data_IF_137883205257
#
_entry.id   IF_137883205257
#
_cell.length_a   1.000
_cell.length_b   1.000
_cell.length_c   1.000
_cell.angle_alpha   90.00
_cell.angle_beta   90.00
_cell.angle_gamma   90.00
#
_symmetry.space_group_name_H-M   'P 1'
#
loop_
_entity.id
_entity.type
_entity.pdbx_description
1 polymer ?
#
# COMPACT_ATOMS: atom_id res chain seq x y z
N UNK A 1 9.98 10.18 -24.50
CA UNK A 1 8.94 9.46 -24.47
C UNK A 1 9.03 7.89 -23.89
N UNK A 2 8.95 7.23 -23.04
CA UNK A 2 9.35 5.73 -23.28
C UNK A 2 8.07 5.23 -23.88
N UNK A 3 8.63 4.03 -24.52
CA UNK A 3 7.50 3.63 -25.60
C UNK A 3 7.15 2.06 -25.09
N UNK A 4 8.20 1.61 -24.76
CA UNK A 4 7.78 0.03 -23.52
C UNK A 4 8.30 -0.10 -22.40
N UNK A 5 8.12 -0.49 -21.69
CA UNK A 5 8.35 -1.07 -20.51
C UNK A 5 10.17 -1.29 -20.23
N UNK A 6 10.77 -1.98 -20.68
CA UNK A 6 12.44 -2.13 -21.18
C UNK A 6 12.92 -0.82 -21.57
N UNK A 7 12.45 -0.22 -22.49
CA UNK A 7 12.91 1.45 -22.39
C UNK A 7 12.95 2.33 -21.19
N UNK A 8 11.39 2.23 -20.73
CA UNK A 8 11.24 3.12 -19.62
C UNK A 8 12.49 2.58 -18.41
N UNK A 9 12.73 1.71 -18.11
CA UNK A 9 13.50 0.71 -16.96
C UNK A 9 14.60 1.53 -17.26
N UNK A 10 15.35 1.20 -18.21
CA UNK A 10 16.82 1.21 -18.93
C UNK A 10 17.24 3.00 -18.88
N UNK A 11 16.04 4.15 -19.15
CA UNK A 11 16.39 5.13 -19.13
C UNK A 11 16.28 5.81 -17.21
N UNK A 12 16.01 4.68 -16.44
CA UNK A 12 16.25 5.15 -15.37
C UNK A 12 17.39 5.71 -14.44
N UNK A 13 18.03 6.55 -13.87
CA UNK A 13 19.22 6.67 -13.16
C UNK A 13 18.98 7.75 -11.87
N UNK A 14 19.61 8.08 -11.09
CA UNK A 14 19.44 8.89 -10.05
C UNK A 14 19.31 10.11 -10.15
N UNK A 15 19.01 10.83 -10.76
CA UNK A 15 18.48 12.19 -11.11
C UNK A 15 17.14 11.90 -11.99
N UNK A 16 16.32 10.95 -11.95
CA UNK A 16 15.33 10.76 -12.92
C UNK A 16 14.62 10.29 -12.11
N UNK A 17 12.88 10.42 -12.30
CA UNK A 17 12.01 9.70 -11.86
C UNK A 17 10.55 9.35 -13.03
N UNK A 18 10.02 8.15 -12.68
CA UNK A 18 8.95 7.43 -13.38
C UNK A 18 7.96 8.84 -13.45
N UNK A 19 7.29 9.36 -14.40
CA UNK A 19 5.70 10.09 -14.22
C UNK A 19 4.70 9.01 -15.07
N UNK A 20 4.02 8.83 -13.49
CA UNK A 20 2.82 8.01 -14.09
C UNK A 20 1.60 9.36 -14.27
N UNK A 21 0.63 9.02 -13.44
CA UNK A 21 -0.56 9.86 -13.62
C UNK A 21 -0.20 11.07 -13.09
N UNK A 22 0.63 11.65 -12.67
CA UNK A 22 1.22 13.40 -12.69
C UNK A 22 0.79 13.95 -11.07
N UNK A 23 -0.08 13.13 -10.55
CA UNK A 23 -0.68 13.45 -9.03
C UNK A 23 -0.27 14.34 -8.06
N UNK A 24 1.85 13.23 -7.77
CA UNK A 24 2.47 13.97 -7.06
C UNK A 24 3.44 15.17 -7.45
N UNK A 25 4.06 14.60 -8.65
CA UNK A 25 4.82 15.17 -9.50
C UNK A 25 4.70 16.94 -9.56
N UNK A 26 3.37 17.37 -9.84
CA UNK A 26 2.53 18.22 -10.08
C UNK A 26 2.02 19.38 -8.67
N UNK A 27 2.28 18.60 -7.47
CA UNK A 27 2.06 19.52 -6.41
C UNK A 27 3.38 20.56 -6.09
N UNK A 28 2.96 21.52 -5.74
CA UNK A 28 3.27 22.77 -5.58
C UNK A 28 4.90 22.51 -4.42
N UNK A 29 4.43 21.33 -3.47
CA UNK A 29 5.36 21.16 -2.61
C UNK A 29 5.92 19.50 -2.67
N UNK A 30 6.12 19.04 -3.95
CA UNK A 30 6.32 17.61 -4.49
C UNK A 30 7.57 17.05 -3.49
N UNK A 31 6.89 15.64 -3.29
CA UNK A 31 8.25 15.10 -2.64
C UNK A 31 9.38 14.26 -3.55
N UNK A 32 8.84 14.67 -5.12
CA UNK A 32 9.74 14.81 -6.10
C UNK A 32 10.58 15.00 -6.43
N UNK A 33 11.42 14.77 -6.14
CA UNK A 33 13.20 15.14 -6.61
C UNK A 33 13.81 14.82 -7.39
N UNK A 34 13.90 15.83 -8.87
CA UNK A 34 13.85 14.68 -9.99
C UNK A 34 14.38 15.78 -10.99
N UNK A 35 16.00 15.88 -12.02
CA UNK A 35 16.05 16.28 -12.46
C UNK A 35 15.38 16.33 -14.05
N UNK A 36 14.73 14.87 -14.39
CA UNK A 36 14.14 14.43 -15.17
C UNK A 36 12.96 13.71 -15.17
N UNK A 37 11.80 13.50 -16.19
CA UNK A 37 11.25 12.51 -15.60
C UNK A 37 10.73 11.54 -16.88
N UNK A 38 10.69 11.11 -16.62
CA UNK A 38 10.04 9.53 -17.47
C UNK A 38 8.69 9.41 -17.46
N UNK A 39 8.03 9.59 -18.82
CA UNK A 39 6.72 9.88 -19.31
C UNK A 39 6.70 7.75 -19.08
N UNK A 40 5.68 7.18 -18.30
CA UNK A 40 5.21 5.82 -18.41
C UNK A 40 3.59 6.03 -19.12
N UNK A 41 2.86 6.67 -19.21
CA UNK A 41 1.89 6.79 -19.01
C UNK A 41 0.89 6.13 -20.41
N UNK A 42 1.77 5.57 -21.70
CA UNK A 42 1.43 5.40 -22.85
C UNK A 42 2.28 3.66 -23.16
N UNK A 43 2.33 3.25 -22.31
CA UNK A 43 3.21 1.75 -21.96
C UNK A 43 1.82 0.70 -22.24
N UNK A 44 1.55 0.21 -23.00
CA UNK A 44 0.85 -1.08 -22.92
C UNK A 44 0.88 -2.37 -21.85
N UNK A 45 2.27 -2.50 -21.68
CA UNK A 45 2.66 -3.48 -20.49
C UNK A 45 2.60 -3.24 -18.82
N UNK A 46 2.19 -2.03 -18.57
CA UNK A 46 2.04 -1.18 -17.58
C UNK A 46 0.10 -1.26 -16.98
N UNK A 47 -0.68 -1.16 -18.26
CA UNK A 47 -1.96 -0.89 -18.45
C UNK A 47 -2.85 -2.37 -17.92
N UNK A 48 -4.15 -2.29 -17.79
CA UNK A 48 -5.21 -3.24 -17.94
C UNK A 48 -5.35 -3.49 -16.28
N UNK A 49 -6.23 -4.63 -16.25
CA UNK A 49 -6.94 -5.45 -15.27
C UNK A 49 -7.24 -6.95 -16.03
N UNK A 50 -6.35 -7.88 -15.14
CA UNK A 50 -6.89 -9.36 -15.94
C UNK A 50 -7.03 -10.06 -14.64
N UNK A 51 -7.52 -11.34 -14.56
CA UNK A 51 -7.32 -12.78 -13.96
C UNK A 51 -5.99 -13.42 -14.12
N UNK A 52 -5.17 -13.89 -12.93
CA UNK A 52 -3.92 -14.34 -13.50
C UNK A 52 -3.93 -15.07 -11.88
N UNK A 53 -4.23 -16.58 -12.75
CA UNK A 53 -4.84 -17.79 -11.80
C UNK A 53 -5.76 -17.47 -10.54
N UNK A 54 -4.97 -17.49 -9.42
CA UNK A 54 -5.87 -16.58 -8.23
C UNK A 54 -5.93 -15.75 -7.63
N UNK A 55 -4.53 -15.10 -8.62
CA UNK A 55 -5.06 -13.19 -8.61
C UNK A 55 -5.29 -12.60 -9.62
N UNK A 56 -5.75 -11.38 -8.99
CA UNK A 56 -5.79 -10.38 -9.60
C UNK A 56 -4.37 -9.73 -10.34
N UNK A 57 -3.92 -9.63 -11.52
CA UNK A 57 -2.99 -8.99 -12.00
C UNK A 57 -3.64 -7.12 -12.43
N UNK A 58 -3.14 -6.39 -11.78
CA UNK A 58 -3.20 -4.75 -11.85
C UNK A 58 -1.98 -4.36 -12.75
N UNK A 59 -1.95 -3.55 -14.18
CA UNK A 59 -1.23 -2.97 -14.56
C UNK A 59 -0.97 -1.68 -13.47
N UNK A 60 0.03 -1.20 -13.09
CA UNK A 60 0.94 -0.22 -12.65
C UNK A 60 0.28 1.52 -12.78
N UNK A 61 -0.02 1.34 -13.95
CA UNK A 61 -0.71 2.52 -15.10
C UNK A 61 -2.55 2.56 -14.52
N UNK A 62 -2.95 1.48 -14.40
CA UNK A 62 -4.22 1.41 -13.56
C UNK A 62 -4.89 2.42 -13.13
N UNK A 63 -5.45 3.02 -12.92
CA UNK A 63 -6.01 4.31 -12.23
C UNK A 63 -6.87 4.08 -10.80
N UNK A 64 -7.23 4.39 -9.87
CA UNK A 64 -7.80 4.01 -9.13
C UNK A 64 -9.05 4.09 -9.44
N UNK A 65 -9.84 4.67 -10.28
CA UNK A 65 -11.06 5.17 -10.66
C UNK A 65 -11.29 3.33 -11.67
N UNK A 66 -10.23 3.15 -12.62
CA UNK A 66 -10.73 1.97 -13.49
C UNK A 66 -10.60 0.43 -12.26
N UNK A 67 -9.92 0.38 -11.14
CA UNK A 67 -10.09 -0.29 -10.51
C UNK A 67 -11.35 -0.78 -9.75
N UNK A 68 -11.80 0.36 -9.04
CA UNK A 68 -13.18 0.78 -8.65
C UNK A 68 -14.21 0.33 -9.53
N UNK A 69 -14.03 0.29 -10.91
CA UNK A 69 -15.10 0.25 -12.45
C UNK A 69 -14.78 -0.91 -12.33
N UNK A 70 -13.98 -1.68 -12.63
CA UNK A 70 -13.29 -3.30 -13.13
C UNK A 70 -14.42 -4.10 -11.42
N UNK A 71 -15.04 -5.30 -12.57
CA UNK A 71 -15.16 -6.25 -11.50
C UNK A 71 -14.90 -7.28 -11.01
N UNK A 72 -13.88 -6.96 -11.72
CA UNK A 72 -12.30 -8.72 -11.40
C UNK A 72 -12.15 -8.52 -9.90
N UNK A 73 -11.81 -6.55 -9.89
CA UNK A 73 -11.09 -6.61 -8.50
C UNK A 73 -12.12 -6.74 -7.41
N UNK A 74 -11.09 -7.54 -6.27
CA UNK A 74 -12.00 -7.73 -5.01
C UNK A 74 -12.10 -6.56 -4.19
N UNK A 75 -13.46 -6.78 -2.99
CA UNK A 75 -14.16 -5.58 -2.57
C UNK A 75 -13.24 -4.78 -1.85
N UNK A 76 -12.57 -5.79 -1.07
CA UNK A 76 -11.32 -4.81 -0.10
C UNK A 76 -10.59 -4.55 -0.91
N UNK A 77 -9.91 -3.94 -2.25
CA UNK A 77 -8.95 -3.51 -2.51
C UNK A 77 -9.93 -2.52 -3.05
N UNK A 78 -10.96 -1.90 -3.33
CA UNK A 78 -12.26 -1.20 -3.99
C UNK A 78 -12.53 -0.44 -3.07
N UNK A 79 -12.84 -0.62 -1.63
CA UNK A 79 -12.67 -0.29 -0.49
C UNK A 79 -11.26 1.10 -0.34
N UNK A 80 -10.44 0.37 -0.26
CA UNK A 80 -8.80 1.29 -0.05
C UNK A 80 -9.06 2.55 -1.22
N UNK A 81 -8.95 1.92 -2.39
CA UNK A 81 -8.87 2.92 -3.33
C UNK A 81 -10.32 3.90 -3.58
N UNK A 82 -11.58 3.74 -2.42
CA UNK A 82 -12.16 4.97 -2.36
C UNK A 82 -11.92 5.86 -1.66
N UNK A 83 -10.58 5.65 -0.59
CA UNK A 83 -10.59 6.62 0.36
C UNK A 83 -9.63 7.70 -0.45
N UNK A 84 -9.31 7.30 -1.79
CA UNK A 84 -8.77 8.69 -2.85
C UNK A 84 -9.32 9.61 -2.47
N UNK A 85 -9.85 10.37 -1.91
CA UNK A 85 -10.10 12.48 -2.71
C UNK A 85 -11.65 11.94 -3.60
N UNK A 86 -11.15 12.89 -4.24
CA UNK A 86 -11.98 13.48 -5.98
C UNK A 86 -12.10 11.65 -6.43
N UNK A 87 -13.25 12.09 -7.25
CA UNK A 87 -13.11 11.78 -8.27
C UNK A 87 -12.18 12.05 -9.56
N UNK A 88 -11.78 13.03 -9.89
CA UNK A 88 -10.99 13.57 -10.96
C UNK A 88 -9.84 13.36 -10.07
N UNK A 89 -9.13 12.67 -8.85
CA UNK A 89 -8.04 12.32 -8.43
C UNK A 89 -7.72 11.25 -8.77
N UNK A 90 -9.12 10.25 -8.25
CA UNK A 90 -9.09 8.59 -8.58
C UNK A 90 -8.64 8.28 -10.47
N UNK A 91 -9.40 9.25 -11.18
CA UNK A 91 -9.20 9.40 -12.49
C UNK A 91 -8.07 9.51 -12.91
N UNK A 92 -6.61 9.88 -12.16
CA UNK A 92 -5.29 10.29 -12.73
C UNK A 92 -4.19 9.74 -11.67
N UNK A 93 -4.63 9.16 -10.41
CA UNK A 93 -3.70 8.49 -9.64
C UNK A 93 -3.50 6.96 -10.38
N UNK A 94 -2.32 6.73 -10.17
CA UNK A 94 -2.14 5.20 -10.60
C UNK A 94 -2.00 3.98 -9.25
N UNK A 95 -2.07 2.99 -9.20
CA UNK A 95 -1.92 2.24 -8.09
C UNK A 95 0.07 2.16 -8.10
N UNK A 96 0.63 1.81 -9.30
CA UNK A 96 1.76 1.99 -8.96
C UNK A 96 2.79 3.34 -8.85
N UNK A 97 2.34 4.70 -9.05
CA UNK A 97 2.65 5.52 -8.58
C UNK A 97 2.13 5.90 -7.29
N UNK A 98 1.36 5.46 -6.49
CA UNK A 98 0.56 5.49 -5.31
C UNK A 98 1.56 4.72 -4.55
N UNK A 99 1.99 3.40 -4.96
CA UNK A 99 2.93 2.65 -4.17
C UNK A 99 4.66 2.95 -4.09
N UNK A 100 4.88 3.43 -5.06
CA UNK A 100 5.70 4.14 -5.29
C UNK A 100 6.76 5.18 -4.36
N UNK A 101 5.61 6.05 -3.95
CA UNK A 101 5.27 7.18 -3.07
C UNK A 101 5.66 6.60 -1.83
N UNK A 102 5.20 5.53 -1.43
CA UNK A 102 5.76 4.92 -0.41
C UNK A 102 5.43 5.96 0.85
N UNK A 103 3.88 6.93 1.50
CA UNK A 103 3.22 7.57 1.47
C UNK A 103 3.25 6.71 3.35
N UNK A 104 3.53 7.55 4.27
CA UNK A 104 3.09 6.72 5.87
C UNK A 104 1.66 7.64 6.13
N UNK A 105 0.60 8.09 4.85
CA UNK A 105 -0.67 7.60 5.74
C UNK A 105 -1.15 7.67 4.41
N UNK A 106 -0.38 6.39 3.69
CA UNK A 106 -1.78 5.76 3.05
C UNK A 106 -2.42 5.14 3.00
N UNK A 107 -3.65 4.56 2.64
CA UNK A 107 -4.93 3.94 2.72
C UNK A 107 -4.39 3.07 1.98
N UNK A 108 -4.07 2.51 1.00
CA UNK A 108 -3.67 1.28 0.29
C UNK A 108 -2.59 0.34 0.56
N UNK A 109 -1.23 0.78 1.34
CA UNK A 109 -0.78 0.12 1.71
C UNK A 109 -0.99 -1.01 2.23
N UNK A 110 -0.93 -0.46 3.92
CA UNK A 110 -2.16 -1.45 4.64
C UNK A 110 -2.66 -2.47 4.10
N UNK A 111 -3.98 -2.35 3.37
CA UNK A 111 -4.62 -3.37 2.40
C UNK A 111 -3.76 -4.28 2.11
N UNK A 112 -2.78 -3.60 0.89
CA UNK A 112 -1.72 -4.29 0.19
C UNK A 112 -0.86 -5.48 1.06
N UNK A 113 -0.21 -5.11 2.12
CA UNK A 113 0.66 -5.69 3.15
C UNK A 113 -0.15 -6.88 3.90
N UNK A 114 -2.03 -6.46 3.87
CA UNK A 114 -2.73 -7.64 4.61
C UNK A 114 -2.87 -8.60 3.34
N UNK A 115 -3.68 -8.10 2.16
CA UNK A 115 -3.44 -9.08 1.53
C UNK A 115 -2.74 -10.04 0.31
N UNK A 116 -1.32 -9.76 1.18
CA UNK A 116 0.16 -10.23 0.71
C UNK A 116 -0.09 -9.59 -0.61
N UNK A 117 -0.41 -8.38 -1.39
CA UNK A 117 0.30 -8.37 -2.43
C UNK A 117 1.61 -8.63 -2.58
N UNK A 118 1.32 -8.54 -4.09
CA UNK A 118 2.91 -9.18 -5.12
C UNK A 118 2.82 -8.23 -6.30
N UNK A 119 3.92 -7.49 -6.32
CA UNK A 119 4.75 -6.53 -7.27
C UNK A 119 5.48 -7.00 -8.40
N UNK A 120 5.64 -7.03 -9.65
CA UNK A 120 6.59 -7.24 -10.57
C UNK A 120 7.11 -6.09 -11.27
N UNK A 121 8.54 -6.57 -10.38
CA UNK A 121 9.43 -5.16 -10.38
C UNK A 121 10.56 -5.27 -11.53
N UNK A 122 10.42 -4.23 -12.68
CA UNK A 122 11.91 -4.61 -13.68
C UNK A 122 12.64 -3.69 -13.64
N UNK A 123 14.13 -4.30 -13.39
CA UNK A 123 15.05 -3.79 -13.54
C UNK A 123 15.42 -2.59 -14.44
N UNK A 124 16.57 -2.27 -14.89
CA UNK A 124 17.44 -1.22 -16.23
C UNK A 124 17.94 -2.17 -16.94
N UNK A 125 17.61 -3.50 -16.66
CA UNK A 125 18.24 -4.46 -18.11
C UNK A 125 17.24 -5.38 -18.73
N UNK A 126 15.77 -5.18 -18.29
CA UNK A 126 14.58 -5.42 -18.08
C UNK A 126 14.28 -6.67 -17.79
N UNK A 127 14.88 -6.92 -16.89
CA UNK A 127 14.53 -8.77 -15.88
C UNK A 127 13.50 -8.17 -14.90
N UNK A 128 12.49 -8.92 -15.19
CA UNK A 128 11.37 -9.12 -13.94
C UNK A 128 11.40 -9.55 -12.92
N UNK A 129 11.36 -9.26 -11.81
CA UNK A 129 11.67 -9.79 -10.12
C UNK A 129 10.08 -9.75 -9.46
N UNK A 130 9.91 -11.01 -9.44
CA UNK A 130 8.34 -10.81 -8.16
C UNK A 130 8.74 -10.85 -6.48
N UNK A 131 8.03 -9.41 -6.03
CA UNK A 131 8.43 -9.23 -4.73
C UNK A 131 7.31 -9.29 -3.71
N UNK A 132 7.02 -9.30 -2.81
CA UNK A 132 5.85 -9.14 -2.05
C UNK A 132 6.17 -7.48 -1.52
N UNK A 133 4.51 -6.63 -1.49
CA UNK A 133 5.14 -5.30 -1.04
C UNK A 133 5.80 -4.89 0.40
N UNK A 134 5.52 -6.35 1.30
CA UNK A 134 6.20 -5.97 2.67
C UNK A 134 7.62 -6.38 2.46
N UNK A 135 8.18 -7.49 1.44
CA UNK A 135 10.13 -7.16 0.86
C UNK A 135 10.03 -6.11 0.27
N UNK A 136 9.49 -5.65 -0.69
CA UNK A 136 9.67 -4.16 -1.41
C UNK A 136 9.57 -3.00 -0.40
N UNK A 137 9.05 -2.65 0.67
CA UNK A 137 9.36 -1.65 1.43
C UNK A 137 10.72 -1.87 2.42
N UNK A 138 11.00 -2.99 2.48
CA UNK A 138 12.10 -4.09 3.66
C UNK A 138 13.53 -3.22 2.09
N UNK A 139 13.66 -3.87 1.12
CA UNK A 139 14.97 -4.04 0.33
C UNK A 139 14.66 -2.60 -0.42
N UNK A 140 13.95 -1.53 0.03
CA UNK A 140 13.68 -0.32 -1.02
C UNK A 140 14.74 0.38 -1.30
N UNK A 141 15.79 0.43 -0.60
CA UNK A 141 16.95 1.22 -1.33
C UNK A 141 17.63 0.36 -2.09
N UNK A 142 17.67 -0.90 -2.19
CA UNK A 142 18.03 -1.49 -3.71
C UNK A 142 17.21 -2.03 -4.68
N UNK A 143 15.84 -1.55 -4.39
CA UNK A 143 14.70 -1.68 -5.51
C UNK A 143 13.51 -0.76 -6.17
N UNK A 144 14.37 0.65 -5.47
CA UNK A 144 13.55 2.35 -5.74
C UNK A 144 13.52 2.31 -7.18
N UNK A 145 14.63 2.07 -8.20
CA UNK A 145 15.09 2.51 -9.13
C UNK A 145 14.34 1.40 -10.37
N UNK A 146 13.81 0.11 -9.71
CA UNK A 146 13.08 -0.47 -10.21
C UNK A 146 11.67 0.00 -10.91
N UNK A 147 11.55 -0.39 -12.51
CA UNK A 147 9.86 0.10 -12.73
C UNK A 147 8.99 -1.14 -12.36
N UNK A 148 7.92 -0.43 -11.32
CA UNK A 148 6.94 -1.42 -11.07
C UNK A 148 5.81 -1.36 -12.13
N UNK A 149 5.77 -2.72 -12.25
CA UNK A 149 5.03 -3.16 -13.76
C UNK A 149 3.91 -3.68 -13.55
N UNK A 150 3.49 -4.02 -12.42
CA UNK A 150 2.19 -4.55 -12.08
C UNK A 150 1.80 -4.94 -10.88
N UNK A 151 0.64 -5.26 -9.83
CA UNK A 151 0.50 -5.80 -8.88
C UNK A 151 -0.43 -6.82 -9.20
N UNK A 152 -0.19 -7.93 -8.00
CA UNK A 152 -1.25 -9.32 -8.15
C UNK A 152 -1.67 -8.99 -6.61
N UNK A 153 -3.03 -9.39 -6.80
CA UNK A 153 -3.43 -9.35 -5.22
C UNK A 153 -4.06 -10.65 -5.08
N UNK A 154 -4.88 -11.20 -4.32
CA UNK A 154 -4.97 -12.63 -4.45
C UNK A 154 -6.90 -12.06 -4.20
N UNK A 155 -7.72 -13.00 -5.45
CA UNK A 155 -8.90 -12.91 -5.04
C UNK A 155 -9.79 -13.09 -4.24
N UNK A 156 -8.94 -14.12 -3.23
CA UNK A 156 -10.18 -15.00 -2.33
C UNK A 156 -9.48 -14.34 -0.79
N UNK A 157 -8.40 -13.46 -0.54
CA UNK A 157 -7.87 -12.93 0.77
C UNK A 157 -9.23 -12.35 1.29
N UNK A 158 -9.32 -12.58 2.55
CA UNK A 158 -10.02 -11.92 3.53
C UNK A 158 -9.12 -10.94 4.50
N UNK A 159 -9.56 -9.88 3.81
CA UNK A 159 -9.05 -8.30 4.17
C UNK A 159 -9.83 -7.47 4.86
N UNK A 160 -9.96 -6.41 5.80
CA UNK A 160 -10.56 -5.55 6.17
C UNK A 160 -9.50 -4.36 7.21
N UNK A 161 -9.91 -3.39 6.50
CA UNK A 161 -9.56 -2.34 6.67
C UNK A 161 -10.22 -0.90 7.82
N UNK A 162 -9.16 -0.42 8.60
CA UNK A 162 -9.91 0.96 9.33
C UNK A 162 -9.15 2.34 8.99
N UNK A 163 -9.66 3.29 8.37
CA UNK A 163 -9.19 4.56 8.26
C UNK A 163 -9.76 5.52 9.04
N UNK A 164 -8.86 6.30 10.04
CA UNK A 164 -8.83 7.47 10.62
C UNK A 164 -8.57 8.55 10.52
N UNK A 165 -9.05 9.54 10.16
CA UNK A 165 -9.19 10.87 9.46
C UNK A 165 -9.83 11.75 10.13
N UNK A 166 -9.83 13.38 9.92
CA UNK A 166 -10.73 14.90 10.22
C UNK A 166 -11.75 14.02 9.38
N UNK A 167 -11.60 14.29 8.01
CA UNK A 167 -12.76 14.30 7.36
C UNK A 167 -12.31 13.17 6.54
N UNK A 168 -13.62 12.88 5.40
CA UNK A 168 -13.60 11.84 4.25
C UNK A 168 -12.22 12.28 2.85
N UNK A 169 -12.14 13.26 2.69
CA UNK A 169 -10.83 14.07 2.02
C UNK A 169 -10.13 14.21 2.07
N UNK A 170 -9.49 14.37 3.80
CA UNK A 170 -8.08 14.23 4.45
C UNK A 170 -7.75 13.49 4.50
N UNK A 171 -6.28 13.61 4.61
CA UNK A 171 -4.97 12.18 4.81
C UNK A 171 -5.74 11.20 6.46
N UNK A 172 -4.83 10.32 5.96
CA UNK A 172 -5.15 9.47 7.25
C UNK A 172 -4.14 9.87 7.83
N UNK A 173 -4.50 9.32 9.86
CA UNK A 173 -3.59 9.95 10.85
C UNK A 173 -3.14 8.45 10.74
N UNK A 174 -4.19 7.55 10.73
CA UNK A 174 -3.45 6.04 10.99
C UNK A 174 -4.75 5.42 10.25
N UNK A 175 -4.17 3.89 9.34
CA UNK A 175 -4.73 3.32 8.66
C UNK A 175 -3.87 1.95 9.23
N UNK A 176 -4.68 1.10 9.36
CA UNK A 176 -4.70 -0.36 10.06
C UNK A 176 -5.62 -1.40 8.92
N UNK A 177 -4.98 -2.38 8.38
CA UNK A 177 -5.54 -3.41 7.53
C UNK A 177 -4.79 -4.85 8.63
N UNK A 178 -5.91 -5.97 8.60
CA UNK A 178 -5.62 -7.02 8.77
C UNK A 178 -6.34 -7.75 7.88
N UNK A 179 -5.74 -8.85 7.61
CA UNK A 179 -5.89 -10.05 6.20
C UNK A 179 -5.67 -11.30 6.73
N UNK A 180 -6.46 -12.41 5.94
CA UNK A 180 -5.99 -13.57 5.62
C UNK A 180 -5.71 -14.08 4.53
N UNK A 181 -4.02 -13.77 4.22
CA UNK A 181 -4.21 -14.28 2.74
C UNK A 181 -3.14 -15.94 2.54
N UNK A 182 -3.38 -16.89 2.06
CA UNK A 182 -2.61 -18.01 2.50
C UNK A 182 -2.19 -18.84 3.36
N UNK A 183 -3.88 -18.60 4.19
CA UNK A 183 -4.08 -19.39 5.52
C UNK A 183 -3.18 -18.30 6.45
N UNK A 184 -2.17 -17.60 5.96
CA UNK A 184 -1.59 -16.64 6.70
C UNK A 184 -2.22 -15.39 7.95
N UNK A 185 -2.40 -14.86 8.97
CA UNK A 185 -2.83 -13.60 9.79
C UNK A 185 -1.98 -12.51 9.09
N UNK A 186 -1.69 -11.92 8.53
CA UNK A 186 -1.12 -10.14 7.97
C UNK A 186 -1.84 -9.11 8.68
N UNK A 187 -0.87 -8.09 9.26
CA UNK A 187 -1.57 -6.79 9.71
C UNK A 187 -0.87 -5.74 9.16
N UNK A 188 -1.25 -5.05 8.21
CA UNK A 188 -0.42 -3.02 7.66
C UNK A 188 -0.81 -2.53 8.21
N UNK A 189 0.33 -1.61 8.78
CA UNK A 189 0.01 0.10 8.98
C UNK A 189 0.61 0.78 8.33
N UNK A 190 -0.17 2.11 8.26
CA UNK A 190 0.46 3.22 7.43
C UNK A 190 -0.03 3.98 8.90
N UNK A 191 1.05 4.46 9.40
CA UNK A 191 0.74 6.20 10.84
C UNK A 191 2.16 7.20 9.84
N UNK A 192 0.53 8.37 9.98
CA UNK A 192 1.18 9.21 9.17
C UNK A 192 2.54 9.83 10.11
N UNK A 193 3.44 10.23 9.49
CA UNK A 193 4.35 10.80 9.87
C UNK A 193 5.47 9.72 10.55
N UNK A 194 5.11 8.57 11.25
CA UNK A 194 5.85 7.69 12.05
C UNK A 194 6.38 6.40 10.98
N UNK A 195 5.13 5.80 10.52
CA UNK A 195 5.54 4.44 9.81
C UNK A 195 4.73 3.71 9.14
N UNK A 196 5.28 3.13 7.90
CA UNK A 196 4.66 2.51 6.78
C UNK A 196 5.02 1.07 7.03
N UNK A 197 4.76 -0.02 7.84
CA UNK A 197 5.13 -1.78 7.54
C UNK A 197 3.97 -2.40 7.71
N UNK A 198 4.43 -3.75 7.84
CA UNK A 198 3.62 -4.87 8.37
C UNK A 198 4.23 -5.23 9.34
N UNK A 199 3.05 -5.57 10.52
CA UNK A 199 3.42 -5.85 11.97
C UNK A 199 3.31 -7.54 11.92
N UNK A 200 4.53 -8.04 11.53
CA UNK A 200 4.79 -9.06 11.78
C UNK A 200 4.63 -10.63 13.30
N UNK A 201 4.95 -9.41 13.95
CA UNK A 201 5.42 -10.13 15.68
C UNK A 201 3.98 -10.28 15.84
N UNK A 202 3.24 -9.36 15.32
CA UNK A 202 1.73 -8.86 16.28
C UNK A 202 0.61 -9.91 15.54
N UNK A 203 0.80 -10.02 14.21
CA UNK A 203 0.37 -10.68 13.33
C UNK A 203 0.75 -12.39 13.72
N UNK A 204 1.82 -12.77 13.95
CA UNK A 204 2.00 -14.05 14.47
C UNK A 204 1.75 -14.32 15.96
N UNK A 205 1.79 -13.85 16.34
CA UNK A 205 1.31 -13.58 17.74
C UNK A 205 0.07 -14.00 18.00
N UNK A 206 -0.79 -13.18 17.43
CA UNK A 206 -2.24 -13.09 16.95
C UNK A 206 -2.70 -14.24 16.39
N UNK A 207 -2.08 -14.67 15.81
CA UNK A 207 -2.45 -15.98 14.85
C UNK A 207 -2.29 -17.44 16.17
N UNK A 208 -1.42 -17.18 16.75
CA UNK A 208 -1.38 -18.55 17.35
C UNK A 208 -2.07 -18.44 18.66
N UNK A 209 -2.53 -17.18 19.16
CA UNK A 209 -3.72 -17.25 20.22
C UNK A 209 -4.21 -15.93 20.00
N UNK A 210 -5.16 -16.11 20.68
CA UNK A 210 -6.00 -15.11 21.25
C UNK A 210 -5.52 -13.83 22.22
N UNK A 211 -5.48 -12.65 21.99
CA UNK A 211 -4.61 -11.74 22.90
C UNK A 211 -5.54 -10.84 22.91
N UNK A 212 -5.81 -9.94 24.51
CA UNK A 212 -5.93 -8.94 24.85
C UNK A 212 -5.50 -7.61 24.09
N UNK A 213 -6.43 -6.89 24.27
CA UNK A 213 -5.79 -5.19 23.79
C UNK A 213 -4.45 -5.20 24.03
N UNK A 214 -4.32 -5.30 25.49
CA UNK A 214 -3.05 -4.79 26.43
C UNK A 214 -1.87 -6.01 26.08
N UNK A 215 -1.78 -6.65 25.81
CA UNK A 215 -1.05 -7.73 24.80
C UNK A 215 -0.45 -7.15 23.85
N UNK A 216 -1.56 -6.89 22.92
CA UNK A 216 -1.41 -6.32 21.35
C UNK A 216 -0.45 -4.73 21.64
N UNK A 217 -0.91 -3.89 22.58
CA UNK A 217 -0.28 -2.32 22.74
C UNK A 217 1.36 -3.10 23.55
N UNK A 218 1.70 -3.86 24.24
CA UNK A 218 2.63 -4.53 24.75
C UNK A 218 3.88 -4.46 23.60
N UNK A 219 2.74 -5.15 22.61
CA UNK A 219 4.10 -5.45 21.53
C UNK A 219 4.33 -4.55 20.29
N UNK A 220 3.22 -3.83 20.23
CA UNK A 220 3.22 -2.28 19.91
C UNK A 220 4.47 -1.22 20.48
N UNK A 221 4.69 -1.05 21.80
CA UNK A 221 5.47 -0.61 22.78
C UNK A 221 6.95 -1.44 22.46
N UNK A 222 6.87 -2.61 22.09
CA UNK A 222 8.25 -2.93 21.64
C UNK A 222 8.99 -2.55 20.49
N UNK A 223 7.96 -2.11 19.51
CA UNK A 223 8.38 -1.72 17.94
C UNK A 223 8.72 -0.92 18.30
N UNK A 224 10.34 -0.08 17.62
CA UNK A 224 10.91 0.86 17.90
C UNK A 224 10.57 1.49 16.73
N UNK A 225 10.06 1.21 15.62
CA UNK A 225 9.71 2.11 14.49
C UNK A 225 8.37 2.33 14.58
N UNK A 226 7.82 2.27 15.81
CA UNK A 226 6.37 3.10 16.04
C UNK A 226 6.16 4.27 16.85
N UNK A 227 7.72 4.90 16.27
CA UNK A 227 7.39 6.60 17.55
C UNK A 227 6.33 7.56 16.98
N UNK A 228 5.66 7.42 17.54
CA UNK A 228 4.45 8.10 17.46
C UNK A 228 4.74 9.51 18.30
N UNK A 229 4.54 10.60 17.43
CA UNK A 229 4.60 11.84 17.98
C UNK A 229 3.48 12.72 18.79
N UNK A 230 3.20 13.45 19.26
CA UNK A 230 2.06 14.63 20.10
C UNK A 230 1.60 15.63 18.84
N UNK A 231 0.57 15.65 18.31
CA UNK A 231 0.22 16.45 17.62
C UNK A 231 -1.52 16.89 17.64
N UNK A 232 -2.04 17.54 16.49
CA UNK A 232 -3.81 17.93 16.99
C UNK A 232 -4.57 16.59 17.07
N UNK A 233 -4.14 15.39 16.55
CA UNK A 233 -4.83 14.12 16.65
C UNK A 233 -4.70 13.68 18.12
N UNK A 234 -4.08 13.62 18.45
CA UNK A 234 -3.72 13.35 19.90
C UNK A 234 -2.13 12.96 20.48
N UNK A 235 -2.30 12.33 21.68
CA UNK A 235 -0.87 11.90 22.66
C UNK A 235 -0.54 10.69 22.10
N UNK A 236 0.98 10.51 21.72
CA UNK A 236 1.72 9.16 21.50
C UNK A 236 0.87 7.62 21.86
N UNK A 237 0.34 7.88 23.41
CA UNK A 237 -0.03 6.81 24.35
C UNK A 237 -1.43 6.55 23.57
N UNK A 238 -2.48 7.93 23.04
CA UNK A 238 -3.59 7.28 22.65
C UNK A 238 -3.41 6.76 21.49
N UNK A 239 -2.54 7.09 20.38
CA UNK A 239 -2.45 6.72 19.21
C UNK A 239 -2.12 5.44 19.22
N UNK A 240 -0.92 5.06 20.01
CA UNK A 240 -0.64 3.13 20.22
C UNK A 240 -1.88 2.46 20.64
N UNK A 241 -2.68 3.15 21.91
CA UNK A 241 -3.98 2.59 22.69
C UNK A 241 -5.12 2.08 20.79
N UNK A 242 -5.38 3.93 19.88
CA UNK A 242 -6.27 3.63 18.92
C UNK A 242 -5.31 2.30 17.64
N UNK A 243 -4.21 2.27 18.11
CA UNK A 243 -3.60 0.89 16.87
C UNK A 243 -4.36 -0.22 17.51
N UNK A 244 -3.77 -0.55 18.93
CA UNK A 244 -3.67 -1.65 19.61
C UNK A 244 -5.46 -2.59 19.37
N UNK A 245 -6.51 -1.68 19.60
CA UNK A 245 -7.75 -2.19 19.74
C UNK A 245 -8.03 -2.08 18.55
N UNK A 246 -7.74 -1.40 17.35
CA UNK A 246 -7.83 -1.47 16.10
C UNK A 246 -7.71 -2.81 15.67
N UNK A 247 -6.45 -3.42 15.70
CA UNK A 247 -5.79 -4.05 15.06
C UNK A 247 -6.81 -5.89 16.12
N UNK A 248 -7.10 -5.28 17.44
CA UNK A 248 -7.76 -6.67 18.05
C UNK A 248 -9.18 -6.70 17.13
N UNK A 249 -9.49 -5.61 16.65
CA UNK A 249 -11.27 -5.88 16.06
C UNK A 249 -10.77 -6.44 14.81
N UNK A 250 -9.77 -5.69 13.72
CA UNK A 250 -9.78 -6.55 12.44
C UNK A 250 -9.49 -7.47 12.32
N UNK A 251 -8.72 -8.13 13.20
CA UNK A 251 -7.90 -9.70 13.34
C UNK A 251 -9.18 -10.02 13.52
N UNK A 252 -10.03 -9.94 14.72
CA UNK A 252 -10.97 -10.67 14.99
C UNK A 252 -12.30 -10.62 13.88
N UNK A 253 -12.85 -10.00 13.08
CA UNK A 253 -13.45 -9.89 11.77
C UNK A 253 -12.74 -10.53 11.06
N UNK A 254 -11.86 -10.86 10.80
CA UNK A 254 -11.22 -11.93 9.48
C UNK A 254 -10.95 -13.29 9.68
N UNK A 255 -10.78 -13.85 11.24
CA UNK A 255 -11.19 -14.72 11.81
C UNK A 255 -12.32 -15.13 11.58
N UNK A 256 -13.12 -14.80 11.24
CA UNK A 256 -14.57 -15.51 11.35
C UNK A 256 -15.13 -14.70 12.40
N UNK A 257 -14.77 -14.02 13.56
CA UNK A 257 -15.75 -13.73 14.75
C UNK A 257 -16.32 -12.44 14.40
N UNK A 258 -17.21 -12.27 13.97
CA UNK A 258 -18.37 -11.19 13.54
C UNK A 258 -19.05 -11.79 14.57
N UNK A 259 -19.69 -11.12 15.56
CA UNK A 259 -21.30 -10.60 15.92
C UNK A 259 -21.01 -9.21 16.31
#
# INVERSE_FOLDING_TARGET
MATSAVEAAGLKNSESAFLAGGTEDNRLNSSVDAASLIRIGRIPELDGISKDGECIRIGAMSTFQEILDNELVPEYLKDACRFMGSRTKRNMATIGGNIALRRTDSYLYPTLLASHAMLDLMDAKGNVSKKCVCCYLKDYEELKDNLIVAVSVPNEAKVTSKRYANTVQSHAVLTVSAGIADGKLRVGVAAKDTALKGLCDVATALQEKDLSDADILKLIEADKDLCFKQDIFGSPEYKRYLLAVTIADLARKVKGGAK
#
